data_IF_981733050028
#
_entry.id   IF_981733050028
#
_cell.length_a   1.000
_cell.length_b   1.000
_cell.length_c   1.000
_cell.angle_alpha   90.00
_cell.angle_beta   90.00
_cell.angle_gamma   90.00
#
_symmetry.space_group_name_H-M   'P 1'
#
loop_
_entity.id
_entity.type
_entity.pdbx_description
1 polymer ?
#
# COMPACT_ATOMS: atom_id res chain seq x y z
N UNK A 1 -5.93 17.79 10.04
CA UNK A 1 -5.36 16.43 10.17
C UNK A 1 -4.32 16.01 9.35
N UNK A 2 -3.44 15.88 9.57
CA UNK A 2 -2.14 15.66 9.16
C UNK A 2 -2.42 13.99 7.92
N UNK A 3 -2.17 13.32 7.56
CA UNK A 3 -2.07 12.00 6.46
C UNK A 3 -0.97 10.76 7.67
N UNK A 4 -0.22 11.70 8.42
CA UNK A 4 0.62 10.66 9.45
C UNK A 4 -0.37 10.35 10.84
N UNK A 5 -1.57 11.21 11.10
CA UNK A 5 -2.23 11.56 12.40
C UNK A 5 -3.13 10.56 11.81
N UNK A 6 -3.82 10.43 10.27
CA UNK A 6 -4.89 9.70 10.16
C UNK A 6 -4.35 8.01 10.35
N UNK A 7 -3.39 7.91 9.54
CA UNK A 7 -2.72 6.32 9.65
C UNK A 7 -1.93 6.41 11.17
N UNK A 8 -1.81 7.22 11.66
CA UNK A 8 -1.78 6.92 13.87
C UNK A 8 -2.96 6.58 14.29
N UNK A 9 -4.19 6.75 13.58
CA UNK A 9 -5.46 6.64 13.78
C UNK A 9 -6.46 5.44 13.36
N UNK A 10 -5.77 4.70 12.69
CA UNK A 10 -5.85 3.01 12.12
C UNK A 10 -6.63 2.24 13.20
N UNK A 11 -7.76 1.62 13.20
CA UNK A 11 -8.13 0.93 13.94
C UNK A 11 -8.43 -0.35 13.64
N UNK A 12 -8.62 -1.19 14.68
CA UNK A 12 -9.15 -3.04 14.12
C UNK A 12 -9.31 -3.47 13.21
N UNK A 13 -11.03 -2.39 12.83
CA UNK A 13 -12.28 -2.69 12.52
C UNK A 13 -11.31 -3.24 10.76
N UNK A 14 -10.40 -1.54 9.95
CA UNK A 14 -9.59 -1.36 8.99
C UNK A 14 -8.92 -2.41 9.00
N UNK A 15 -7.90 -3.00 10.15
CA UNK A 15 -6.77 -3.62 9.95
C UNK A 15 -7.09 -5.52 9.96
N UNK A 16 -7.94 -5.79 10.60
CA UNK A 16 -8.86 -7.23 10.57
C UNK A 16 -8.58 -7.90 9.27
N UNK A 17 -9.32 -7.23 8.18
CA UNK A 17 -9.64 -8.11 7.03
C UNK A 17 -7.86 -8.20 6.41
N UNK A 18 -6.97 -7.53 6.42
CA UNK A 18 -5.76 -7.16 6.03
C UNK A 18 -5.31 -8.13 6.87
N UNK A 19 -5.17 -8.02 7.68
CA UNK A 19 -4.35 -9.48 8.64
C UNK A 19 -4.71 -10.32 8.56
N UNK A 20 -5.60 -10.68 8.11
CA UNK A 20 -6.63 -12.59 7.94
C UNK A 20 -6.44 -12.57 6.20
N UNK A 21 -6.17 -11.94 5.88
CA UNK A 21 -5.86 -12.02 3.86
C UNK A 21 -4.21 -12.36 4.76
N UNK A 22 -3.37 -11.66 5.33
CA UNK A 22 -1.87 -12.13 5.31
C UNK A 22 -1.43 -13.32 5.90
N UNK A 23 -2.23 -13.21 7.31
CA UNK A 23 -2.30 -15.00 8.11
C UNK A 23 -3.22 -16.41 7.84
N UNK A 24 -4.00 -16.14 6.49
CA UNK A 24 -4.91 -16.91 5.84
C UNK A 24 -5.84 -17.49 7.11
N UNK A 25 -6.33 -17.05 8.07
CA UNK A 25 -7.12 -17.00 9.26
C UNK A 25 -7.45 -16.51 10.45
N UNK A 26 -8.90 -16.29 10.93
CA UNK A 26 -9.22 -15.48 11.79
C UNK A 26 -7.91 -15.08 12.83
N UNK A 27 -8.17 -13.82 13.09
CA UNK A 27 -7.45 -13.15 14.26
C UNK A 27 -7.54 -12.38 15.11
N UNK A 28 -7.58 -12.05 15.95
CA UNK A 28 -8.31 -10.95 17.04
C UNK A 28 -6.65 -10.80 18.35
N UNK A 29 -7.29 -9.64 19.15
CA UNK A 29 -6.50 -9.11 19.95
C UNK A 29 -4.61 -8.62 19.24
N UNK A 30 -5.03 -7.58 18.03
CA UNK A 30 -4.42 -7.12 16.98
C UNK A 30 -3.77 -5.87 18.09
N UNK A 31 -2.35 -6.13 17.71
CA UNK A 31 -1.59 -4.89 18.44
C UNK A 31 -0.79 -4.32 17.16
N UNK A 32 0.00 -3.26 16.84
CA UNK A 32 0.18 -2.75 15.84
C UNK A 32 1.38 -1.40 16.00
N UNK A 33 2.46 -0.72 15.01
CA UNK A 33 2.35 0.34 14.80
C UNK A 33 2.84 0.31 13.27
N UNK A 34 2.31 1.79 12.83
CA UNK A 34 2.47 2.55 11.58
C UNK A 34 4.01 3.68 11.53
N UNK A 35 4.73 3.39 10.78
CA UNK A 35 6.13 4.08 10.05
C UNK A 35 6.29 4.53 9.18
N UNK A 36 6.07 5.29 8.57
CA UNK A 36 6.18 6.02 7.59
C UNK A 36 7.68 5.50 6.71
N UNK A 37 7.52 5.36 5.36
CA UNK A 37 8.79 4.80 4.35
C UNK A 37 9.28 6.11 4.13
N UNK A 38 10.54 6.10 4.54
CA UNK A 38 11.14 7.01 3.71
C UNK A 38 11.08 7.33 1.56
N UNK A 39 10.64 8.00 1.63
CA UNK A 39 10.42 8.08 -0.01
C UNK A 39 10.47 9.63 -0.44
N UNK A 40 11.45 9.79 -1.00
CA UNK A 40 11.96 11.26 -2.09
C UNK A 40 10.15 11.65 -2.97
N UNK A 41 9.75 12.45 -2.86
CA UNK A 41 8.33 12.18 -3.46
C UNK A 41 8.74 12.76 -4.95
N UNK A 42 8.99 11.75 -6.08
CA UNK A 42 9.06 11.62 -6.91
C UNK A 42 7.50 11.93 -7.84
N UNK A 43 6.52 12.08 -7.30
CA UNK A 43 5.24 11.62 -7.62
C UNK A 43 4.23 12.68 -6.88
N UNK A 44 3.08 13.41 -7.90
CA UNK A 44 1.97 14.50 -7.13
C UNK A 44 1.35 13.22 -6.27
N UNK A 45 0.77 12.15 -7.17
CA UNK A 45 -0.17 11.11 -6.71
C UNK A 45 0.27 10.59 -6.04
N UNK A 46 1.02 10.54 -5.10
CA UNK A 46 1.53 9.47 -3.52
C UNK A 46 1.63 10.60 -2.96
N UNK A 47 0.99 10.17 -2.07
CA UNK A 47 0.64 11.05 -0.54
C UNK A 47 1.39 10.40 0.51
N UNK A 48 1.87 8.92 0.41
CA UNK A 48 2.47 8.59 1.33
C UNK A 48 2.67 7.53 1.14
N UNK A 49 3.76 6.53 2.25
CA UNK A 49 3.85 5.14 1.79
C UNK A 49 4.54 4.81 3.50
N UNK A 50 3.38 3.66 4.33
CA UNK A 50 4.09 3.49 5.51
C UNK A 50 4.11 1.77 5.57
N UNK A 51 4.72 1.39 6.62
CA UNK A 51 5.26 0.09 6.90
C UNK A 51 4.28 -0.07 8.07
N UNK A 52 3.23 -1.05 8.30
CA UNK A 52 2.25 -1.06 8.96
C UNK A 52 2.59 -2.65 10.06
N UNK A 53 3.39 -2.96 11.14
CA UNK A 53 3.78 -4.30 11.68
C UNK A 53 3.46 -4.21 12.94
N UNK A 54 3.10 -5.27 13.81
CA UNK A 54 2.43 -5.79 14.87
C UNK A 54 2.57 -7.10 14.85
N UNK A 55 1.81 -7.62 15.98
CA UNK A 55 1.36 -9.27 16.12
C UNK A 55 0.04 -9.05 16.41
N UNK A 56 -0.94 -10.71 16.25
CA UNK A 56 -2.19 -10.94 15.67
C UNK A 56 -2.12 -12.23 16.96
N UNK A 57 -3.51 -12.18 17.48
CA UNK A 57 -3.84 -13.67 17.96
C UNK A 57 -4.40 -14.21 16.74
N UNK A 58 -3.89 -15.74 16.72
CA UNK A 58 -4.54 -16.45 15.62
C UNK A 58 -4.94 -17.93 16.32
N UNK A 59 -5.94 -17.99 16.73
CA UNK A 59 -6.32 -18.97 17.47
C UNK A 59 -6.03 -18.98 19.06
N UNK A 60 -4.84 -20.34 19.19
CA UNK A 60 -3.47 -19.76 20.89
C UNK A 60 -2.62 -19.75 20.84
N UNK A 61 -1.95 -18.76 19.43
CA UNK A 61 -0.57 -18.61 18.95
C UNK A 61 -0.81 -16.91 18.36
N UNK A 62 0.34 -16.40 18.82
CA UNK A 62 0.64 -14.76 18.42
C UNK A 62 1.95 -14.89 17.13
N UNK A 63 1.02 -14.51 16.10
CA UNK A 63 1.57 -14.56 14.48
C UNK A 63 2.29 -12.62 14.54
N UNK A 64 3.43 -13.00 14.08
CA UNK A 64 3.62 -11.76 13.61
C UNK A 64 3.01 -11.33 12.38
N UNK A 65 2.78 -9.88 12.07
CA UNK A 65 2.36 -9.84 10.70
C UNK A 65 3.09 -8.36 10.29
N UNK A 66 3.55 -8.30 9.10
CA UNK A 66 3.45 -6.75 8.55
C UNK A 66 3.02 -6.34 7.21
N UNK A 67 2.04 -5.31 6.77
CA UNK A 67 1.93 -4.86 5.39
C UNK A 67 2.32 -3.27 4.95
N UNK A 68 2.12 -3.05 4.06
CA UNK A 68 3.02 -1.87 3.16
C UNK A 68 1.41 -1.51 2.94
N UNK A 69 0.94 0.29 3.36
CA UNK A 69 0.20 0.83 3.00
C UNK A 69 0.28 2.05 2.27
N UNK A 70 0.13 2.24 0.84
CA UNK A 70 0.19 3.16 -0.17
C UNK A 70 -0.81 3.78 0.16
N UNK A 71 -0.66 5.31 0.29
CA UNK A 71 -1.69 6.61 -0.15
C UNK A 71 -2.22 7.05 -1.09
N UNK A 72 -2.49 6.86 -2.44
CA UNK A 72 -2.78 7.59 -3.55
C UNK A 72 -3.50 9.02 -3.12
N UNK A 73 -3.46 9.65 -3.89
CA UNK A 73 -4.05 11.29 -3.86
C UNK A 73 -4.28 11.81 -5.36
N UNK A 74 -5.54 12.11 -5.44
CA UNK A 74 -5.56 13.23 -6.76
C UNK A 74 -4.57 14.79 -6.31
N UNK A 75 -4.29 14.99 -7.69
CA UNK A 75 -3.50 16.01 -7.70
C UNK A 75 -4.06 17.32 -7.66
N UNK A 76 -3.40 18.46 -6.61
CA UNK A 76 -3.98 19.66 -6.24
C UNK A 76 -3.53 20.41 -7.48
N UNK A 77 -4.10 21.52 -7.35
CA UNK A 77 -3.94 22.66 -8.78
C UNK A 77 -2.34 23.70 -8.65
N UNK A 78 -1.90 23.34 -7.26
CA UNK A 78 -0.24 23.68 -6.81
C UNK A 78 0.60 22.49 -7.59
N UNK A 79 0.61 21.42 -7.25
CA UNK A 79 1.02 20.13 -7.91
C UNK A 79 0.79 20.16 -9.23
N UNK A 80 0.15 20.12 -9.64
CA UNK A 80 -0.39 20.61 -11.32
C UNK A 80 0.54 21.21 -11.97
N UNK A 81 0.88 22.51 -11.35
CA UNK A 81 1.24 24.13 -12.17
C UNK A 81 2.76 23.49 -11.96
N UNK A 82 3.03 22.98 -10.82
CA UNK A 82 4.70 22.80 -10.06
C UNK A 82 5.13 21.15 -11.59
N UNK A 83 4.53 20.44 -11.54
CA UNK A 83 4.68 19.33 -12.54
C UNK A 83 4.58 19.76 -13.95
N UNK A 84 3.67 21.06 -13.79
CA UNK A 84 3.57 21.20 -15.60
C UNK A 84 2.54 20.27 -16.15
N UNK A 85 1.92 19.59 -15.26
CA UNK A 85 0.84 18.80 -16.21
C UNK A 85 -0.25 19.28 -17.42
N UNK A 86 -1.13 20.46 -16.72
CA UNK A 86 -1.89 21.33 -17.40
C UNK A 86 -1.33 21.51 -19.05
N UNK A 87 0.11 21.52 -19.05
CA UNK A 87 0.88 22.01 -19.86
C UNK A 87 0.94 20.70 -21.21
N UNK A 88 1.00 19.66 -20.78
CA UNK A 88 1.49 18.40 -21.40
C UNK A 88 0.58 16.91 -21.45
N UNK A 89 -1.11 17.04 -21.85
CA UNK A 89 -1.51 16.20 -21.91
C UNK A 89 -0.83 14.65 -21.82
N UNK A 90 0.54 13.99 -21.88
CA UNK A 90 1.14 12.89 -21.80
C UNK A 90 0.95 13.16 -20.45
N UNK A 91 1.32 14.25 -19.33
CA UNK A 91 1.52 14.11 -17.94
C UNK A 91 0.41 13.37 -17.33
N UNK A 92 -0.57 13.93 -18.02
CA UNK A 92 -2.34 13.47 -17.56
C UNK A 92 -2.18 12.23 -17.01
N UNK A 93 -1.65 11.15 -18.14
CA UNK A 93 -1.73 9.95 -18.07
C UNK A 93 -0.59 9.00 -17.10
N UNK A 94 0.33 9.92 -17.17
CA UNK A 94 1.44 9.83 -16.70
C UNK A 94 1.29 9.66 -14.90
N UNK A 95 0.28 11.19 -14.64
CA UNK A 95 0.04 11.00 -13.24
C UNK A 95 -1.52 10.64 -12.82
N UNK A 96 -1.80 10.01 -14.12
CA UNK A 96 -3.63 9.08 -13.32
C UNK A 96 -3.37 8.65 -11.90
N UNK A 97 -3.80 9.22 -11.01
CA UNK A 97 -3.93 9.13 -9.28
C UNK A 97 -4.38 7.52 -8.93
N UNK A 98 -4.97 7.32 -9.29
CA UNK A 98 -6.16 6.08 -9.49
C UNK A 98 -5.13 4.59 -10.02
N UNK A 99 -4.62 4.93 -11.23
CA UNK A 99 -4.60 3.78 -12.01
C UNK A 99 -3.38 2.56 -11.19
N UNK A 100 -2.89 2.63 -9.82
CA UNK A 100 -2.13 1.89 -9.57
C UNK A 100 -3.39 1.10 -8.92
N UNK A 101 -4.33 1.48 -8.10
CA UNK A 101 -5.24 0.91 -7.36
C UNK A 101 -6.58 0.25 -8.31
N UNK A 102 -6.66 0.79 -9.51
CA UNK A 102 -6.94 -0.02 -10.63
C UNK A 102 -6.31 -1.39 -11.25
N UNK A 103 -5.12 -1.38 -11.58
CA UNK A 103 -4.48 -2.39 -11.73
C UNK A 103 -4.24 -3.30 -11.00
N UNK A 104 -4.41 -3.10 -9.54
CA UNK A 104 -4.50 -4.31 -8.26
C UNK A 104 -6.31 -5.05 -8.43
N UNK A 105 -6.95 -4.14 -8.58
CA UNK A 105 -7.89 -4.36 -8.48
C UNK A 105 -9.26 -5.11 -9.38
N UNK A 106 -8.48 -4.87 -10.99
CA UNK A 106 -8.64 -5.56 -12.46
C UNK A 106 -8.35 -6.92 -12.27
N UNK A 107 -7.29 -7.18 -11.00
CA UNK A 107 -6.80 -8.52 -11.10
C UNK A 107 -5.36 -8.61 -12.10
N UNK A 108 -5.19 -7.73 -13.17
CA UNK A 108 -3.55 -7.40 -13.92
C UNK A 108 -2.64 -8.08 -13.26
N UNK A 109 -2.71 -8.13 -12.01
CA UNK A 109 -0.90 -8.57 -11.53
C UNK A 109 -1.79 -10.12 -10.83
N UNK A 110 -2.91 -11.03 -11.53
CA UNK A 110 -2.96 -12.33 -11.09
C UNK A 110 -2.33 -13.28 -11.60
N UNK A 111 -1.75 -14.61 -10.97
CA UNK A 111 -0.92 -15.39 -11.58
C UNK A 111 -0.14 -15.33 -12.60
N UNK A 112 1.01 -14.61 -12.31
CA UNK A 112 1.98 -14.08 -13.14
C UNK A 112 2.90 -15.57 -13.40
N UNK A 113 2.57 -16.61 -14.26
CA UNK A 113 3.16 -17.60 -15.16
C UNK A 113 4.93 -17.47 -15.38
N UNK A 114 5.03 -16.31 -15.09
CA UNK A 114 6.76 -15.30 -15.36
C UNK A 114 7.16 -14.98 -14.22
N UNK A 115 8.37 -15.32 -13.44
CA UNK A 115 9.01 -14.91 -12.64
C UNK A 115 8.91 -13.59 -11.63
N UNK A 116 8.42 -12.45 -11.96
CA UNK A 116 8.12 -11.38 -11.58
C UNK A 116 6.46 -11.42 -11.54
N UNK A 117 6.54 -11.24 -9.82
CA UNK A 117 5.10 -11.22 -9.18
C UNK A 117 4.86 -9.29 -8.40
N UNK A 118 3.82 -9.19 -9.04
CA UNK A 118 3.89 -7.74 -7.99
C UNK A 118 3.45 -8.49 -6.09
N UNK A 119 3.55 -7.25 -5.83
CA UNK A 119 3.22 -7.54 -4.48
C UNK A 119 1.62 -7.95 -3.89
N UNK A 120 1.34 -8.67 -3.50
CA UNK A 120 0.00 -9.52 -3.02
C UNK A 120 -0.99 -7.96 -2.62
N UNK A 121 -1.61 -8.10 -3.36
CA UNK A 121 -3.01 -7.20 -2.79
C UNK A 121 -3.80 -7.59 -1.48
N UNK A 122 -3.58 -6.63 -0.76
CA UNK A 122 -4.39 -6.87 0.70
C UNK A 122 -6.00 -6.74 0.68
N UNK A 123 -6.05 -5.12 -0.23
CA UNK A 123 -7.40 -4.75 -0.18
C UNK A 123 -6.80 -3.20 -0.49
N UNK A 124 -8.02 -2.49 -0.78
CA UNK A 124 -7.89 -1.31 -1.25
C UNK A 124 -9.38 -0.56 -0.85
N UNK A 125 -9.47 0.92 0.16
CA UNK A 125 -10.16 1.37 0.09
C UNK A 125 -10.32 3.01 -0.68
N UNK A 126 -11.55 3.14 -1.29
CA UNK A 126 -11.75 4.25 -1.92
C UNK A 126 -12.36 5.63 -1.18
N UNK A 127 -11.80 6.87 -1.28
CA UNK A 127 -12.16 8.19 -0.77
C UNK A 127 -12.70 9.03 -1.77
N UNK A 128 -13.01 10.05 -2.24
CA UNK A 128 -13.21 11.20 -2.94
C UNK A 128 -11.79 11.25 -3.61
N UNK A 129 -10.72 11.79 -3.03
CA UNK A 129 -9.61 12.35 -3.28
C UNK A 129 -8.65 11.67 -3.34
N UNK A 130 -8.38 10.14 -2.56
CA UNK A 130 -7.32 9.06 -1.75
C UNK A 130 -8.13 7.78 -1.38
N UNK A 131 -6.97 7.21 -2.41
CA UNK A 131 -7.50 5.51 -2.15
C UNK A 131 -6.08 5.12 -1.00
N UNK A 132 -6.28 4.17 -0.39
CA UNK A 132 -5.52 3.61 0.49
C UNK A 132 -5.46 2.41 -0.07
N UNK A 133 -4.12 1.43 -0.48
CA UNK A 133 -3.77 0.78 -1.25
C UNK A 133 -3.22 -0.19 -0.31
N UNK A 134 -3.59 -1.12 0.09
CA UNK A 134 -2.40 -2.43 1.02
C UNK A 134 -2.34 -3.40 -0.08
N UNK A 135 -0.83 -3.58 0.89
CA UNK A 135 0.16 -4.76 -0.26
C UNK A 135 0.77 -5.44 1.13
N UNK A 136 0.98 -6.81 0.16
CA UNK A 136 2.02 -7.87 1.21
C UNK A 136 3.73 -6.76 1.76
N UNK A 137 3.86 -6.49 2.74
CA UNK A 137 5.58 -6.11 3.27
C UNK A 137 6.70 -7.38 2.86
N UNK A 138 7.66 -6.99 1.51
CA UNK A 138 8.64 -7.36 1.11
C UNK A 138 9.47 -7.76 2.02
N UNK A 139 9.69 -7.32 2.70
CA UNK A 139 10.60 -7.33 4.09
C UNK A 139 11.71 -5.86 3.61
N UNK A 140 13.07 -6.41 4.28
CA UNK A 140 14.06 -5.31 4.18
C UNK A 140 14.92 -5.64 3.54
N UNK A 141 15.37 -4.33 2.42
CA UNK A 141 16.28 -4.61 1.76
C UNK A 141 17.81 -5.16 1.60
N UNK A 142 18.37 -5.73 3.34
CA UNK A 142 19.32 -6.31 3.33
C UNK A 142 19.31 -7.65 3.77
N UNK A 143 17.96 -8.34 3.32
CA UNK A 143 17.59 -9.40 2.69
C UNK A 143 17.95 -9.91 1.34
N UNK A 144 19.55 -9.92 0.75
CA UNK A 144 20.01 -10.33 -0.26
C UNK A 144 18.73 -11.42 -0.88
N UNK A 145 17.68 -11.34 -1.63
CA UNK A 145 16.84 -12.27 -2.59
C UNK A 145 17.89 -13.18 -3.40
N UNK A 146 17.33 -14.45 -2.65
CA UNK A 146 18.16 -15.55 -3.91
C UNK A 146 17.19 -15.40 -5.13
N UNK A 147 17.55 -15.83 -6.49
CA UNK A 147 16.90 -16.17 -7.99
C UNK A 147 15.55 -16.51 -7.83
N UNK A 148 15.37 -17.53 -6.68
CA UNK A 148 13.81 -18.05 -6.63
C UNK A 148 12.86 -17.35 -6.37
N UNK A 149 12.83 -16.24 -5.24
CA UNK A 149 12.30 -15.38 -4.99
C UNK A 149 11.75 -14.13 -6.31
N UNK A 150 13.16 -14.50 -7.53
CA UNK A 150 12.64 -13.23 -8.89
C UNK A 150 11.63 -14.15 -9.75
N UNK A 151 11.75 -15.21 -9.08
CA UNK A 151 10.75 -16.81 -10.12
C UNK A 151 9.43 -16.75 -10.13
#
# INVERSE_FOLDING_TARGET
MTLVEEIAGLDEATLRPIVEKLVAVPVRDLEWTATPVDYKLANPVSAGLFRVAGTARAGATDRPWSAVLKVLQTISDEDAARFRIAADVRLHEAFRWDREACAYESGLFGDSSSGFRAARWLGSRRGAHRCWVWLEDLGRDDERWDVSRYA
#
